data_IF_430815339790
#
_entry.id   IF_430815339790
#
_cell.length_a   1.000
_cell.length_b   1.000
_cell.length_c   1.000
_cell.angle_alpha   90.00
_cell.angle_beta   90.00
_cell.angle_gamma   90.00
#
_symmetry.space_group_name_H-M   'P 1'
#
loop_
_entity.id
_entity.type
_entity.pdbx_description
1 polymer ?
#
# COMPACT_ATOMS: atom_id res chain seq x y z
N UNK A 1 34.79 9.00 20.43
CA UNK A 1 33.72 9.27 21.61
C UNK A 1 33.94 9.68 23.20
N UNK A 2 33.74 10.16 23.57
CA UNK A 2 34.48 9.88 25.47
C UNK A 2 32.96 8.97 26.08
N UNK A 3 33.65 7.88 26.72
CA UNK A 3 32.79 7.27 27.49
C UNK A 3 32.17 8.74 28.51
N UNK A 4 30.94 8.37 28.80
CA UNK A 4 30.48 9.64 29.94
C UNK A 4 29.98 8.56 31.22
N UNK A 5 30.28 9.28 32.39
CA UNK A 5 30.42 8.65 33.75
C UNK A 5 29.66 9.42 34.46
N UNK A 6 28.23 8.57 34.87
CA UNK A 6 27.22 8.89 35.71
C UNK A 6 27.79 8.40 37.18
N UNK A 7 27.24 9.71 37.53
CA UNK A 7 27.30 9.87 39.22
C UNK A 7 26.53 9.99 40.14
N UNK A 8 24.94 9.96 39.71
CA UNK A 8 23.28 10.32 39.85
C UNK A 8 22.74 9.35 39.09
N UNK A 9 21.53 9.30 39.61
CA UNK A 9 20.39 8.94 38.97
C UNK A 9 19.79 9.71 37.79
N UNK A 10 19.94 10.94 38.18
CA UNK A 10 19.82 12.42 37.79
C UNK A 10 20.14 12.81 36.55
N UNK A 11 21.86 12.40 36.42
CA UNK A 11 22.74 12.11 34.99
C UNK A 11 22.68 11.34 34.71
N UNK A 12 21.61 10.19 35.07
CA UNK A 12 21.31 8.97 33.98
C UNK A 12 20.06 9.48 33.31
N UNK A 13 19.42 10.00 34.20
CA UNK A 13 18.15 10.14 33.25
C UNK A 13 18.15 11.35 32.00
N UNK A 14 19.32 12.26 32.44
CA UNK A 14 19.55 13.27 31.32
C UNK A 14 20.20 12.57 30.32
N UNK A 15 21.28 11.60 30.03
CA UNK A 15 21.78 11.00 29.47
C UNK A 15 20.81 10.36 28.66
N UNK A 16 19.94 9.49 29.32
CA UNK A 16 18.75 9.13 28.53
C UNK A 16 17.95 9.76 27.63
N UNK A 17 17.34 11.00 27.88
CA UNK A 17 16.82 12.12 27.31
C UNK A 17 17.85 12.38 26.50
N UNK A 18 19.17 12.80 26.29
CA UNK A 18 20.13 13.14 25.08
C UNK A 18 20.40 11.68 24.20
N UNK A 19 20.21 11.52 24.45
CA UNK A 19 20.62 9.68 23.60
C UNK A 19 19.29 9.65 22.68
N UNK A 20 17.80 10.11 22.87
CA UNK A 20 16.81 10.44 22.36
C UNK A 20 16.06 8.86 21.93
N UNK A 21 15.42 8.65 20.72
CA UNK A 21 14.64 7.72 20.30
C UNK A 21 15.63 6.87 18.96
N UNK A 22 15.71 5.71 19.41
CA UNK A 22 16.46 4.60 18.24
C UNK A 22 18.04 5.16 18.23
N UNK A 23 18.66 5.09 19.43
CA UNK A 23 20.24 5.62 19.87
C UNK A 23 20.48 4.26 20.78
N UNK A 24 21.35 3.41 20.63
CA UNK A 24 21.78 2.04 21.36
C UNK A 24 22.52 3.16 22.40
N UNK A 25 22.21 2.69 23.51
CA UNK A 25 22.65 3.08 24.72
C UNK A 25 23.25 1.56 25.47
N UNK A 26 24.83 1.48 25.51
CA UNK A 26 25.75 0.79 26.41
C UNK A 26 25.97 1.18 27.46
N UNK A 27 25.52 0.35 29.02
CA UNK A 27 25.86 0.76 30.13
C UNK A 27 26.93 -0.39 30.77
N UNK A 28 27.90 0.27 31.40
CA UNK A 28 28.79 -0.57 32.11
C UNK A 28 28.47 0.06 33.58
N UNK A 29 27.66 -1.02 34.49
CA UNK A 29 27.48 -0.86 35.86
C UNK A 29 28.67 -1.23 36.80
N UNK A 30 30.03 -0.43 37.17
CA UNK A 30 30.98 -0.83 38.07
C UNK A 30 30.82 -0.35 39.26
N UNK A 31 31.76 -0.70 40.22
CA UNK A 31 32.00 0.12 41.20
C UNK A 31 34.07 -0.24 41.43
N UNK A 32 34.13 1.25 42.07
CA UNK A 32 35.39 1.69 42.25
C UNK A 32 36.33 0.41 42.72
N UNK A 33 35.92 -0.50 43.60
CA UNK A 33 36.75 -2.01 44.21
C UNK A 33 36.25 -3.08 43.61
N UNK A 34 35.86 -2.71 42.74
CA UNK A 34 35.47 -4.03 41.68
C UNK A 34 36.78 -4.09 40.92
N UNK A 35 37.48 -5.46 41.29
CA UNK A 35 38.83 -5.83 40.19
C UNK A 35 38.24 -6.24 38.65
N UNK A 36 37.86 -6.99 37.88
CA UNK A 36 37.41 -7.47 37.00
C UNK A 36 36.68 -6.16 36.20
N UNK A 37 36.18 -5.22 36.96
CA UNK A 37 35.58 -4.23 36.17
C UNK A 37 37.09 -3.03 35.92
N UNK A 38 38.18 -3.28 36.72
CA UNK A 38 39.39 -2.02 36.03
C UNK A 38 40.16 -2.94 34.87
N UNK A 39 39.79 -3.74 35.01
CA UNK A 39 40.24 -4.77 34.01
C UNK A 39 39.79 -5.08 32.14
N UNK A 40 38.27 -4.88 32.25
CA UNK A 40 37.68 -4.29 31.52
C UNK A 40 37.56 -3.37 30.65
N UNK A 41 37.58 -1.73 31.67
CA UNK A 41 37.54 -0.79 31.31
C UNK A 41 37.99 0.04 30.18
N UNK A 42 39.55 -0.10 29.71
CA UNK A 42 40.40 -0.39 28.71
C UNK A 42 39.09 -0.84 27.25
N UNK A 43 38.67 -1.81 27.42
CA UNK A 43 38.41 -2.46 26.13
C UNK A 43 37.25 -1.85 25.87
N UNK A 44 36.51 -1.30 27.39
CA UNK A 44 34.80 -0.86 27.08
C UNK A 44 34.75 0.73 26.06
N UNK A 45 36.43 1.46 27.05
CA UNK A 45 36.65 2.83 26.35
C UNK A 45 37.00 2.64 24.48
N UNK A 46 38.17 1.58 24.10
CA UNK A 46 37.96 1.13 23.08
C UNK A 46 36.62 1.29 21.98
N UNK A 47 35.76 0.26 22.47
CA UNK A 47 34.67 0.08 22.02
C UNK A 47 33.56 1.26 21.97
N UNK A 48 33.47 2.46 23.24
CA UNK A 48 33.01 3.46 22.68
C UNK A 48 33.84 4.32 21.55
N UNK A 49 34.89 4.10 21.38
CA UNK A 49 35.62 5.06 19.84
C UNK A 49 35.28 4.05 18.56
N UNK A 50 35.37 3.11 18.50
CA UNK A 50 34.87 1.71 17.58
C UNK A 50 33.49 1.88 16.82
N UNK A 51 32.79 2.07 17.82
CA UNK A 51 30.81 2.10 18.02
C UNK A 51 30.59 3.54 18.09
N UNK A 52 31.57 4.40 17.06
CA UNK A 52 30.98 6.18 17.60
C UNK A 52 29.32 5.84 17.07
N UNK A 53 28.13 5.32 16.79
CA UNK A 53 26.71 5.18 16.46
C UNK A 53 26.08 4.78 17.94
N UNK A 54 26.93 4.34 19.07
CA UNK A 54 26.23 3.90 20.08
C UNK A 54 26.48 5.12 21.20
N UNK A 55 25.87 5.43 22.50
CA UNK A 55 25.92 6.41 23.48
C UNK A 55 26.54 5.16 24.69
N UNK A 56 27.66 5.33 25.04
CA UNK A 56 28.40 4.99 26.26
C UNK A 56 28.52 5.47 27.44
N UNK A 57 27.88 4.54 28.43
CA UNK A 57 27.70 5.24 29.78
C UNK A 57 28.32 4.32 30.94
N UNK A 58 29.19 4.81 31.82
CA UNK A 58 29.68 4.38 33.12
C UNK A 58 29.45 4.48 34.66
N UNK A 59 28.03 3.59 34.99
CA UNK A 59 27.56 4.26 35.34
C UNK A 59 27.87 3.59 37.28
N UNK A 60 28.18 4.38 38.24
CA UNK A 60 29.06 3.35 39.20
C UNK A 60 27.45 3.18 40.49
N UNK A 61 27.57 1.78 40.64
CA UNK A 61 26.68 1.68 41.61
C UNK A 61 26.69 1.89 42.94
N UNK A 62 27.23 2.44 43.35
CA UNK A 62 26.78 3.10 44.88
C UNK A 62 27.00 4.83 45.02
N UNK A 63 26.83 4.92 43.82
CA UNK A 63 26.27 6.53 43.75
C UNK A 63 24.74 6.63 43.03
N UNK A 64 24.67 5.36 42.15
CA UNK A 64 23.48 5.34 41.29
C UNK A 64 22.69 4.57 41.88
N UNK A 65 22.18 4.23 43.02
CA UNK A 65 21.57 2.98 43.52
C UNK A 65 20.58 2.73 42.95
N UNK A 66 19.37 3.76 42.73
CA UNK A 66 17.99 3.96 42.23
C UNK A 66 18.01 3.01 40.67
N UNK A 67 19.20 3.39 39.94
CA UNK A 67 19.17 3.05 38.51
C UNK A 67 20.02 1.65 38.93
N UNK A 68 20.65 1.01 39.42
CA UNK A 68 20.91 -0.17 39.40
C UNK A 68 19.91 -0.97 40.17
N UNK A 69 19.02 -0.58 41.03
CA UNK A 69 17.72 -1.17 41.51
C UNK A 69 16.84 -1.24 40.07
N UNK A 70 16.29 -0.25 39.58
CA UNK A 70 15.56 -0.53 38.74
C UNK A 70 16.36 -1.32 37.34
N UNK A 71 17.15 -1.60 37.57
CA UNK A 71 17.73 -2.87 36.21
C UNK A 71 18.08 -3.79 36.93
N UNK A 72 17.66 -3.93 37.83
CA UNK A 72 18.42 -5.32 39.34
C UNK A 72 19.91 -5.74 38.85
N UNK A 73 20.64 -4.76 38.91
CA UNK A 73 22.19 -5.31 38.99
C UNK A 73 22.40 -6.06 40.41
N UNK A 74 22.93 -7.14 40.08
CA UNK A 74 23.18 -7.97 41.56
C UNK A 74 24.94 -8.08 41.18
N UNK A 75 25.36 -8.07 40.39
CA UNK A 75 27.05 -8.50 40.07
C UNK A 75 27.61 -7.00 39.60
N UNK A 76 28.76 -7.33 39.03
CA UNK A 76 29.77 -6.32 38.88
C UNK A 76 31.27 -6.81 37.87
N UNK A 77 31.45 -6.54 36.60
CA UNK A 77 30.85 -5.65 35.76
C UNK A 77 29.56 -6.36 35.84
N UNK A 78 28.47 -5.45 35.22
CA UNK A 78 27.02 -6.09 34.22
C UNK A 78 26.92 -4.88 33.28
N UNK A 79 27.04 -5.08 32.06
CA UNK A 79 26.76 -4.42 30.77
C UNK A 79 25.09 -4.66 30.31
N UNK A 80 24.47 -3.45 30.17
CA UNK A 80 23.26 -3.44 29.00
C UNK A 80 23.36 -2.70 28.10
N UNK A 81 22.64 -3.25 27.35
CA UNK A 81 22.11 -2.75 26.14
C UNK A 81 20.74 -2.48 26.36
N UNK A 82 20.03 -0.90 26.11
CA UNK A 82 19.05 -0.37 25.96
C UNK A 82 18.83 0.30 24.55
N UNK A 83 17.64 0.44 24.37
CA UNK A 83 17.01 1.10 23.38
C UNK A 83 15.42 1.77 23.55
N UNK A 84 15.60 2.37 23.52
CA UNK A 84 14.27 3.44 23.97
C UNK A 84 13.70 3.33 25.63
N UNK A 85 14.84 3.00 26.31
CA UNK A 85 14.81 3.16 27.42
C UNK A 85 14.31 1.26 27.56
N UNK A 86 14.38 0.48 26.99
CA UNK A 86 14.21 -0.80 27.35
C UNK A 86 15.50 -1.99 26.99
N UNK A 87 15.66 -2.83 28.04
CA UNK A 87 16.30 -3.76 28.16
C UNK A 87 16.89 -4.49 26.77
N UNK A 88 17.53 -4.42 25.89
CA UNK A 88 17.56 -5.21 24.42
C UNK A 88 18.34 -6.52 24.89
N UNK A 89 19.51 -6.53 25.76
CA UNK A 89 19.92 -7.48 26.22
C UNK A 89 21.34 -7.20 27.02
N UNK A 90 21.72 -8.16 27.80
CA UNK A 90 22.82 -7.99 29.24
C UNK A 90 23.33 -9.08 29.24
N UNK A 91 24.86 -8.72 29.96
CA UNK A 91 25.98 -9.48 30.18
C UNK A 91 26.17 -9.30 31.18
N UNK A 92 26.79 -10.09 32.26
CA UNK A 92 27.76 -10.28 33.09
C UNK A 92 28.98 -10.71 33.58
N UNK A 93 29.97 -9.57 34.07
CA UNK A 93 31.61 -10.47 34.09
C UNK A 93 32.11 -9.49 33.31
N UNK A 94 33.53 -9.66 33.28
CA UNK A 94 34.51 -8.94 32.29
C UNK A 94 34.88 -9.99 31.25
N UNK A 95 33.94 -9.95 30.29
CA UNK A 95 33.93 -10.69 28.80
C UNK A 95 33.84 -9.94 27.61
N UNK A 96 35.04 -9.53 27.61
CA UNK A 96 35.17 -8.42 26.34
C UNK A 96 34.43 -9.35 24.68
N UNK A 97 34.45 -10.93 24.62
CA UNK A 97 33.79 -11.56 23.04
C UNK A 97 32.23 -11.04 23.47
N UNK A 98 31.72 -11.30 24.43
CA UNK A 98 30.30 -11.67 24.82
C UNK A 98 29.67 -9.76 24.91
N UNK A 99 31.06 -8.81 25.06
CA UNK A 99 30.20 -7.39 25.19
C UNK A 99 30.56 -7.36 23.59
N UNK A 100 31.43 -7.68 22.58
CA UNK A 100 31.38 -7.11 20.98
C UNK A 100 30.28 -7.70 20.73
N UNK A 101 29.72 -8.83 20.50
CA UNK A 101 28.62 -9.87 20.41
C UNK A 101 27.20 -8.57 20.55
N UNK A 102 27.39 -8.50 22.20
CA UNK A 102 25.98 -7.95 22.77
C UNK A 102 26.04 -6.54 21.61
N UNK A 103 26.93 -5.63 21.85
CA UNK A 103 27.11 -4.17 20.78
C UNK A 103 26.45 -4.39 19.42
N UNK A 104 26.94 -5.18 19.03
CA UNK A 104 26.87 -5.57 17.65
C UNK A 104 25.55 -6.02 17.71
N UNK A 105 24.57 -6.84 18.17
CA UNK A 105 23.04 -7.30 18.22
C UNK A 105 22.31 -6.33 18.79
N UNK A 106 23.27 -5.37 19.37
CA UNK A 106 21.93 -4.11 20.33
C UNK A 106 21.93 -3.22 18.49
N UNK A 107 22.97 -3.04 18.12
CA UNK A 107 23.11 -2.34 16.66
C UNK A 107 22.59 -2.61 15.47
N UNK A 108 22.18 -4.33 15.28
CA UNK A 108 21.75 -4.72 14.65
C UNK A 108 20.68 -4.49 14.35
N UNK A 109 19.48 -4.60 15.86
CA UNK A 109 18.41 -3.93 16.22
C UNK A 109 18.14 -2.12 15.73
N UNK A 110 18.98 -1.53 16.31
CA UNK A 110 18.78 -0.45 15.62
C UNK A 110 18.33 -0.26 14.39
N UNK A 111 19.08 -0.82 13.28
CA UNK A 111 19.72 -0.83 11.79
C UNK A 111 17.43 -1.43 11.19
N UNK A 112 17.92 -2.30 12.10
CA UNK A 112 16.57 -2.89 11.66
C UNK A 112 14.89 -2.31 11.94
N UNK A 113 15.31 -1.08 13.40
CA UNK A 113 14.23 -0.60 13.74
C UNK A 113 13.97 0.82 12.73
N UNK A 114 15.35 1.56 12.42
CA UNK A 114 15.42 2.76 11.93
C UNK A 114 14.91 2.87 10.39
N UNK A 115 15.33 1.13 9.98
CA UNK A 115 14.90 0.99 8.32
C UNK A 115 13.17 1.42 7.99
N UNK A 116 12.21 0.51 9.23
CA UNK A 116 10.98 0.82 9.44
C UNK A 116 10.41 2.09 10.02
N UNK A 117 11.25 2.92 10.40
CA UNK A 117 10.70 4.68 10.55
C UNK A 117 10.47 5.41 9.15
N UNK A 118 9.42 5.82 9.09
CA UNK A 118 9.09 6.85 7.42
C UNK A 118 10.04 8.09 8.00
N UNK A 119 10.48 8.63 7.24
CA UNK A 119 11.06 10.38 6.96
C UNK A 119 9.36 10.82 6.70
N UNK A 120 9.97 12.06 6.47
CA UNK A 120 8.90 13.22 6.78
C UNK A 120 8.08 12.81 5.11
N UNK A 121 9.19 13.10 3.94
CA UNK A 121 8.81 12.99 2.92
C UNK A 121 7.83 11.22 2.04
N UNK A 122 8.60 10.41 3.21
CA UNK A 122 7.50 8.81 3.24
C UNK A 122 6.14 8.86 3.79
N UNK A 123 6.20 10.02 5.27
CA UNK A 123 4.78 10.21 6.19
C UNK A 123 4.04 11.21 4.89
N UNK A 124 4.01 12.02 4.18
CA UNK A 124 3.79 12.74 3.42
C UNK A 124 2.79 12.05 2.73
N UNK A 125 3.78 11.05 1.73
CA UNK A 125 3.14 9.99 0.65
C UNK A 125 2.47 9.11 0.84
N UNK A 126 2.56 8.10 2.21
CA UNK A 126 1.99 7.68 3.19
C UNK A 126 0.57 8.30 3.43
N UNK A 127 0.39 9.01 3.56
CA UNK A 127 -0.91 9.87 4.58
C UNK A 127 -1.73 9.55 3.75
N UNK A 128 -1.56 10.01 2.17
CA UNK A 128 -2.79 9.70 1.40
C UNK A 128 -3.88 8.21 1.34
N UNK A 129 -2.74 6.96 1.80
CA UNK A 129 -3.57 6.19 1.50
C UNK A 129 -4.14 6.15 2.75
N UNK A 130 -3.79 6.77 3.80
CA UNK A 130 -5.46 6.36 5.25
C UNK A 130 -6.26 7.14 4.64
N UNK A 131 -6.62 8.16 3.99
CA UNK A 131 -7.98 8.83 3.48
C UNK A 131 -8.20 7.37 2.52
N UNK A 132 -7.68 6.91 1.21
CA UNK A 132 -7.88 5.65 0.84
C UNK A 132 -8.65 4.84 1.45
N UNK A 133 -8.09 4.54 2.29
CA UNK A 133 -8.53 3.21 3.41
C UNK A 133 -9.70 3.56 4.24
N UNK A 134 -9.88 4.84 4.54
CA UNK A 134 -11.00 4.97 5.11
C UNK A 134 -12.11 5.43 4.59
N UNK A 135 -11.88 5.81 3.34
CA UNK A 135 -13.29 5.88 2.22
C UNK A 135 -14.26 4.54 1.65
N UNK A 136 -13.38 3.46 2.26
CA UNK A 136 -13.86 2.12 2.28
C UNK A 136 -15.48 2.03 2.38
N UNK A 137 -15.48 2.64 3.70
CA UNK A 137 -16.94 2.09 4.65
C UNK A 137 -18.06 3.15 3.84
N UNK A 138 -18.11 3.43 2.95
CA UNK A 138 -18.95 4.22 1.67
C UNK A 138 -19.62 3.10 1.35
N UNK A 139 -18.94 1.75 1.26
CA UNK A 139 -19.54 0.98 0.21
C UNK A 139 -20.59 -0.19 1.35
N UNK A 140 -20.05 -0.07 2.49
CA UNK A 140 -20.95 -0.45 3.46
C UNK A 140 -22.13 0.00 4.20
N UNK A 141 -22.37 1.28 4.08
CA UNK A 141 -23.65 1.97 4.01
C UNK A 141 -24.96 1.50 3.57
N UNK A 142 -25.43 1.13 4.24
CA UNK A 142 -27.16 -0.37 3.77
C UNK A 142 -27.71 0.76 3.45
N UNK A 143 -27.99 2.16 2.89
CA UNK A 143 -28.86 2.71 2.25
C UNK A 143 -27.95 2.99 0.53
N UNK A 144 -26.90 3.16 0.79
CA UNK A 144 -25.99 3.34 -0.50
C UNK A 144 -26.41 1.95 -1.38
N UNK A 145 -25.90 0.72 -0.27
CA UNK A 145 -26.69 -0.81 -1.09
C UNK A 145 -27.68 -1.17 -1.44
N UNK A 146 -28.65 -0.46 -0.41
CA UNK A 146 -30.28 -0.82 -0.72
C UNK A 146 -30.52 -0.07 -2.37
N UNK A 147 -30.26 1.40 -2.41
CA UNK A 147 -30.06 1.86 -3.66
C UNK A 147 -29.54 1.12 -5.05
N UNK A 148 -28.21 0.37 -4.79
CA UNK A 148 -27.89 0.25 -5.77
C UNK A 148 -28.44 -1.37 -6.15
N UNK A 149 -29.23 -2.13 -5.37
CA UNK A 149 -29.94 -3.49 -5.52
C UNK A 149 -31.11 -2.92 -5.95
N UNK A 150 -31.64 -1.40 -5.92
CA UNK A 150 -32.97 -1.37 -6.80
C UNK A 150 -32.82 -1.24 -8.00
N UNK A 151 -31.27 -0.69 -8.80
CA UNK A 151 -31.42 -0.73 -9.66
C UNK A 151 -30.82 -1.95 -10.60
N UNK A 152 -29.76 -3.07 -9.53
CA UNK A 152 -29.43 -4.11 -10.35
C UNK A 152 -30.15 -4.66 -10.84
N UNK A 153 -30.30 -5.79 -11.98
CA UNK A 153 -31.32 -6.77 -12.19
C UNK A 153 -30.50 -8.01 -11.28
N UNK A 154 -30.80 -7.92 -10.34
CA UNK A 154 -30.39 -8.80 -9.36
C UNK A 154 -30.16 -10.77 -9.93
N UNK A 155 -32.02 -11.05 -10.15
CA UNK A 155 -32.03 -12.11 -10.37
C UNK A 155 -31.93 -12.57 -11.68
N UNK A 156 -31.56 -11.87 -12.50
CA UNK A 156 -31.03 -11.92 -13.89
C UNK A 156 -29.63 -12.14 -13.72
N UNK A 157 -28.67 -11.07 -13.38
CA UNK A 157 -27.20 -11.44 -12.57
C UNK A 157 -26.94 -12.84 -12.25
N UNK A 158 -27.86 -13.00 -11.05
CA UNK A 158 -27.26 -14.49 -10.53
C UNK A 158 -27.82 -15.47 -11.02
N UNK A 159 -29.01 -15.67 -12.18
CA UNK A 159 -29.77 -16.85 -13.00
C UNK A 159 -28.40 -17.17 -13.92
N UNK A 160 -27.62 -16.12 -14.27
CA UNK A 160 -26.54 -16.29 -15.52
C UNK A 160 -25.39 -16.68 -14.78
N UNK A 161 -25.18 -16.08 -13.62
CA UNK A 161 -24.15 -16.68 -12.62
C UNK A 161 -24.19 -17.75 -12.07
N UNK A 162 -25.13 -18.37 -11.83
CA UNK A 162 -25.19 -19.79 -10.86
C UNK A 162 -25.49 -20.91 -11.79
N UNK A 163 -24.35 -21.82 -10.86
CA UNK A 163 -23.66 -23.26 -11.94
C UNK A 163 -23.90 -24.17 -10.56
N UNK A 164 -24.50 -25.62 -10.50
CA UNK A 164 -24.52 -26.23 -9.80
C UNK A 164 -25.33 -26.01 -8.55
N UNK A 165 -26.13 -25.44 -8.52
CA UNK A 165 -27.14 -24.44 -8.18
C UNK A 165 -26.56 -23.52 -6.45
N UNK A 166 -24.68 -23.36 -7.16
CA UNK A 166 -24.06 -22.40 -6.48
C UNK A 166 -24.00 -20.85 -7.40
N UNK A 167 -23.78 -19.82 -6.78
CA UNK A 167 -23.70 -18.98 -7.25
C UNK A 167 -21.65 -18.97 -7.48
N UNK A 168 -21.32 -18.53 -9.08
CA UNK A 168 -20.18 -18.42 -9.04
C UNK A 168 -20.08 -16.89 -9.06
N UNK A 169 -18.91 -16.79 -7.99
CA UNK A 169 -18.04 -15.25 -8.20
C UNK A 169 -17.68 -14.31 -9.86
N UNK A 170 -17.03 -15.45 -10.27
CA UNK A 170 -16.34 -14.93 -11.49
C UNK A 170 -17.43 -14.85 -12.32
N UNK A 171 -18.48 -15.72 -12.68
CA UNK A 171 -19.33 -15.36 -13.61
C UNK A 171 -20.37 -13.77 -12.98
N UNK A 172 -20.28 -13.88 -11.89
CA UNK A 172 -21.66 -12.80 -11.21
C UNK A 172 -20.57 -11.57 -11.47
N UNK A 173 -19.38 -11.32 -11.12
CA UNK A 173 -18.63 -10.41 -11.35
C UNK A 173 -18.54 -9.68 -12.77
N UNK A 174 -18.67 -10.99 -13.89
CA UNK A 174 -18.17 -10.57 -15.10
C UNK A 174 -19.83 -10.24 -15.85
N UNK A 175 -20.91 -10.86 -15.46
CA UNK A 175 -22.23 -10.60 -15.83
C UNK A 175 -22.41 -8.81 -15.06
N UNK A 176 -22.49 -8.81 -14.15
CA UNK A 176 -22.46 -7.16 -13.64
C UNK A 176 -21.49 -6.31 -14.33
N UNK A 177 -20.57 -6.45 -14.71
CA UNK A 177 -19.12 -5.40 -15.63
C UNK A 177 -20.06 -5.47 -17.45
N UNK A 178 -20.54 -6.46 -17.52
CA UNK A 178 -21.45 -6.47 -19.08
C UNK A 178 -22.68 -5.30 -18.66
N UNK A 179 -23.29 -5.82 -17.24
CA UNK A 179 -24.29 -4.51 -16.90
C UNK A 179 -24.01 -3.83 -16.86
N UNK A 180 -23.17 -3.54 -16.05
CA UNK A 180 -22.67 -2.01 -15.70
C UNK A 180 -22.01 -0.99 -16.92
N UNK A 181 -21.30 -1.60 -17.72
CA UNK A 181 -20.34 -0.96 -18.73
C UNK A 181 -21.56 -0.96 -20.34
N UNK A 182 -23.37 -0.87 -20.06
CA UNK A 182 -24.42 -0.60 -20.95
C UNK A 182 -25.00 0.59 -19.91
N UNK A 183 -24.73 0.67 -18.26
CA UNK A 183 -25.67 1.88 -17.87
C UNK A 183 -24.71 2.99 -17.68
N UNK A 184 -23.50 2.66 -16.91
CA UNK A 184 -22.48 3.54 -17.19
C UNK A 184 -22.19 4.18 -18.37
N UNK A 185 -21.98 5.50 -18.18
CA UNK A 185 -21.25 6.31 -19.72
C UNK A 185 -19.83 6.78 -19.46
N UNK A 186 -19.19 7.07 -20.30
CA UNK A 186 -18.09 7.90 -19.83
C UNK A 186 -18.17 9.08 -20.78
N UNK A 187 -17.35 10.11 -19.68
CA UNK A 187 -17.41 11.65 -19.96
C UNK A 187 -16.14 12.01 -20.61
N UNK A 188 -15.44 12.27 -21.73
CA UNK A 188 -14.43 12.68 -22.00
C UNK A 188 -14.63 14.50 -21.63
N UNK A 189 -15.34 15.00 -22.11
CA UNK A 189 -15.78 16.27 -22.15
C UNK A 189 -17.07 16.60 -21.65
N UNK A 190 -17.20 17.81 -20.78
CA UNK A 190 -18.70 18.14 -20.51
C UNK A 190 -19.94 18.36 -22.65
N UNK A 191 -20.79 18.30 -22.49
CA UNK A 191 -21.36 18.67 -23.43
C UNK A 191 -21.92 19.71 -24.01
N UNK A 192 -22.20 20.65 -24.68
CA UNK A 192 -23.38 22.12 -24.35
C UNK A 192 -24.31 21.95 -24.85
N UNK A 193 -25.42 22.41 -24.02
CA UNK A 193 -26.92 22.35 -24.50
C UNK A 193 -27.33 23.45 -25.21
N UNK A 194 -26.80 24.42 -25.72
CA UNK A 194 -27.00 25.31 -26.37
C UNK A 194 -26.39 24.64 -28.67
N UNK A 195 -25.26 24.00 -28.02
CA UNK A 195 -24.68 22.91 -28.99
C UNK A 195 -25.02 21.61 -29.46
N UNK A 196 -26.17 21.01 -28.57
CA UNK A 196 -26.58 19.67 -28.71
C UNK A 196 -25.64 19.46 -26.94
N UNK A 197 -25.39 20.12 -26.11
CA UNK A 197 -24.67 19.32 -24.81
C UNK A 197 -25.16 20.25 -23.78
N UNK A 198 -25.80 18.91 -22.56
CA UNK A 198 -25.95 19.35 -21.38
C UNK A 198 -25.17 19.98 -20.25
N UNK A 199 -26.21 20.45 -19.58
CA UNK A 199 -25.37 21.24 -18.10
C UNK A 199 -26.13 20.36 -16.76
N UNK A 200 -25.15 20.31 -15.93
CA UNK A 200 -25.93 20.21 -14.43
C UNK A 200 -26.06 21.51 -14.08
N UNK A 201 -27.63 21.54 -13.39
CA UNK A 201 -27.84 22.87 -12.96
C UNK A 201 -27.27 23.57 -11.29
N UNK A 202 -27.02 24.55 -11.04
CA UNK A 202 -26.17 25.21 -9.88
C UNK A 202 -26.75 24.57 -8.72
N UNK A 203 -27.68 23.77 -8.04
CA UNK A 203 -28.24 23.58 -7.23
C UNK A 203 -27.65 22.10 -7.12
N UNK A 204 -26.94 21.43 -7.99
CA UNK A 204 -26.46 20.51 -7.72
C UNK A 204 -25.26 20.26 -7.19
N UNK A 205 -24.36 21.38 -7.10
CA UNK A 205 -22.89 21.13 -7.18
C UNK A 205 -22.68 21.75 -5.30
N UNK A 206 -23.36 21.95 -4.48
CA UNK A 206 -22.93 22.09 -3.36
C UNK A 206 -22.71 20.99 -2.25
N UNK A 207 -23.59 19.73 -2.03
CA UNK A 207 -22.93 18.66 -0.81
C UNK A 207 -22.21 17.73 -1.61
N UNK A 208 -21.82 17.29 -2.40
CA UNK A 208 -21.29 16.13 -2.60
C UNK A 208 -20.08 16.03 -3.71
N UNK A 209 -19.94 17.22 -4.66
CA UNK A 209 -18.91 17.45 -5.52
C UNK A 209 -17.53 17.94 -4.73
N UNK A 210 -16.67 16.84 -5.11
CA UNK A 210 -15.34 17.27 -4.76
C UNK A 210 -14.59 17.96 -5.71
N UNK A 211 -14.55 18.24 -6.79
CA UNK A 211 -14.01 18.90 -8.00
C UNK A 211 -14.82 19.24 -9.10
N UNK A 212 -15.20 20.51 -9.57
CA UNK A 212 -15.84 20.79 -10.80
C UNK A 212 -14.62 21.77 -11.96
N UNK A 213 -14.43 20.70 -13.00
CA UNK A 213 -13.64 20.66 -13.55
C UNK A 213 -14.47 21.73 -14.88
N UNK A 214 -13.62 23.22 -14.92
CA UNK A 214 -14.12 24.09 -16.29
C UNK A 214 -13.76 23.79 -17.77
N UNK A 215 -14.42 23.45 -18.40
CA UNK A 215 -14.11 23.96 -19.86
C UNK A 215 -14.83 25.11 -20.58
N UNK A 216 -14.69 25.23 -21.69
CA UNK A 216 -15.06 25.94 -22.68
C UNK A 216 -15.76 25.31 -23.81
N UNK A 217 -17.23 26.02 -24.65
CA UNK A 217 -17.36 25.11 -25.65
C UNK A 217 -17.00 26.06 -26.93
N UNK A 218 -16.12 25.21 -27.46
CA UNK A 218 -15.41 25.79 -28.87
C UNK A 218 -16.83 26.89 -29.50
N UNK A 219 -17.59 26.46 -29.59
CA UNK A 219 -19.07 26.66 -30.64
C UNK A 219 -19.30 27.81 -29.88
N UNK A 220 -19.54 27.94 -28.58
CA UNK A 220 -20.70 29.16 -28.13
C UNK A 220 -19.73 29.77 -27.10
N UNK A 221 -18.49 29.86 -27.17
CA UNK A 221 -17.51 30.25 -25.82
C UNK A 221 -18.57 29.99 -24.37
N UNK A 222 -19.63 29.25 -24.04
CA UNK A 222 -20.07 29.45 -22.69
C UNK A 222 -18.89 28.35 -22.13
N UNK A 223 -19.30 28.99 -20.33
CA UNK A 223 -18.64 27.53 -19.72
C UNK A 223 -19.10 26.88 -19.20
N UNK A 224 -18.23 24.95 -19.71
CA UNK A 224 -18.66 24.06 -19.34
C UNK A 224 -18.40 23.48 -18.21
N UNK A 225 -19.50 23.13 -16.91
CA UNK A 225 -19.20 22.57 -15.50
C UNK A 225 -18.96 21.28 -15.51
N UNK A 226 -18.46 20.63 -15.38
CA UNK A 226 -18.42 19.08 -15.12
C UNK A 226 -18.13 18.27 -13.73
N UNK A 227 -18.94 18.47 -12.76
CA UNK A 227 -18.56 18.15 -11.04
C UNK A 227 -17.89 16.89 -11.18
N UNK A 228 -17.43 16.58 -10.21
CA UNK A 228 -16.42 14.92 -10.08
C UNK A 228 -17.42 14.58 -8.89
N UNK A 229 -17.99 13.55 -8.40
CA UNK A 229 -19.26 13.20 -7.58
C UNK A 229 -18.07 12.15 -6.97
N UNK A 230 -17.64 11.99 -5.24
CA UNK A 230 -17.18 10.81 -4.59
C UNK A 230 -18.14 10.09 -3.83
N UNK A 231 -19.49 10.39 -4.16
CA UNK A 231 -20.39 10.06 -3.40
C UNK A 231 -20.92 8.83 -4.66
N UNK A 232 -20.98 7.07 -4.44
CA UNK A 232 -21.09 6.11 -5.10
C UNK A 232 -22.28 5.81 -5.14
N UNK A 233 -23.35 6.46 -4.34
CA UNK A 233 -25.43 6.79 -4.43
C UNK A 233 -25.22 7.85 -5.86
N UNK A 234 -24.78 9.20 -5.66
CA UNK A 234 -24.93 9.96 -6.83
C UNK A 234 -24.29 9.69 -8.12
N UNK A 235 -23.67 8.65 -7.67
CA UNK A 235 -23.61 8.43 -9.67
C UNK A 235 -23.89 6.97 -9.84
N UNK A 236 -25.04 7.03 -8.99
CA UNK A 236 -26.47 5.46 -9.50
C UNK A 236 -27.06 5.99 -10.14
N UNK A 237 -27.76 7.63 -9.85
CA UNK A 237 -28.31 9.04 -10.29
C UNK A 237 -27.63 9.27 -12.03
N UNK A 238 -26.44 9.87 -11.79
CA UNK A 238 -25.72 10.28 -12.69
C UNK A 238 -25.38 9.31 -13.84
N UNK A 239 -25.15 8.30 -13.38
CA UNK A 239 -24.41 7.12 -14.28
C UNK A 239 -23.62 7.47 -15.62
N UNK A 240 -22.75 8.72 -14.96
CA UNK A 240 -21.62 9.06 -15.83
C UNK A 240 -20.37 9.53 -15.40
N UNK A 241 -19.26 9.28 -15.81
CA UNK A 241 -17.60 9.75 -15.28
C UNK A 241 -16.55 9.39 -16.03
N UNK A 242 -15.65 9.06 -15.07
CA UNK A 242 -14.12 8.50 -15.95
C UNK A 242 -14.22 7.54 -15.01
N UNK A 243 -12.54 6.83 -14.71
CA UNK A 243 -12.13 6.08 -14.36
C UNK A 243 -12.63 5.66 -12.73
N UNK A 244 -12.16 6.91 -12.35
CA UNK A 244 -12.90 7.34 -10.64
C UNK A 244 -14.25 7.09 -10.35
N UNK A 245 -14.86 7.41 -11.09
CA UNK A 245 -16.71 7.15 -10.69
C UNK A 245 -16.87 6.00 -11.17
N UNK A 246 -16.05 5.30 -12.56
CA UNK A 246 -16.38 3.85 -12.70
C UNK A 246 -16.21 3.18 -11.90
N UNK A 247 -14.83 3.16 -11.39
CA UNK A 247 -14.33 2.37 -10.22
C UNK A 247 -14.84 2.17 -8.76
N UNK A 248 -15.66 3.40 -8.72
CA UNK A 248 -16.32 3.87 -7.27
C UNK A 248 -17.92 3.57 -7.12
N UNK A 249 -18.56 3.90 -8.73
CA UNK A 249 -19.83 3.41 -8.49
C UNK A 249 -19.96 1.80 -8.53
N UNK A 250 -19.37 1.03 -9.41
CA UNK A 250 -18.70 -0.39 -9.69
C UNK A 250 -18.60 -1.26 -8.46
N UNK A 251 -17.62 -0.40 -7.24
CA UNK A 251 -17.23 -1.16 -6.30
C UNK A 251 -18.55 -1.02 -5.26
N UNK A 252 -19.45 -0.08 -5.29
CA UNK A 252 -20.52 -0.33 -4.44
C UNK A 252 -21.59 -1.26 -5.05
N UNK A 253 -21.55 -1.15 -5.82
CA UNK A 253 -22.71 -2.41 -7.09
C UNK A 253 -22.35 -4.04 -6.96
N UNK A 254 -20.72 -4.07 -6.53
CA UNK A 254 -19.95 -5.40 -6.21
C UNK A 254 -20.63 -5.87 -4.53
N UNK A 255 -20.49 -4.64 -3.78
CA UNK A 255 -20.94 -4.74 -2.16
C UNK A 255 -22.58 -5.48 -2.22
N UNK A 256 -22.94 -4.50 -2.24
CA UNK A 256 -24.42 -4.42 -2.40
C UNK A 256 -24.81 -6.16 -2.99
N UNK A 257 -23.98 -6.63 -3.95
CA UNK A 257 -24.50 -7.74 -4.24
C UNK A 257 -23.57 -9.30 -3.54
N UNK A 258 -23.33 -8.63 -2.38
CA UNK A 258 -22.20 -9.32 -1.29
C UNK A 258 -21.15 -10.05 -1.72
N UNK A 259 -20.25 -9.45 -2.95
CA UNK A 259 -18.82 -9.87 -3.34
C UNK A 259 -18.21 -9.10 -2.58
N UNK A 260 -17.06 -9.90 -1.98
CA UNK A 260 -15.59 -9.75 -1.53
C UNK A 260 -14.82 -8.43 -2.12
N UNK A 261 -14.70 -7.12 -2.33
CA UNK A 261 -14.46 -5.87 -3.29
C UNK A 261 -13.52 -5.43 -2.62
N UNK A 262 -12.49 -4.69 -3.45
CA UNK A 262 -11.07 -3.85 -2.99
C UNK A 262 -11.45 -2.85 -4.26
N UNK A 263 -11.27 -1.64 -3.97
CA UNK A 263 -10.96 -0.23 -4.75
C UNK A 263 -9.46 -0.81 -4.97
N UNK A 264 -8.79 -0.12 -6.15
CA UNK A 264 -7.29 -0.48 -6.86
C UNK A 264 -6.97 1.04 -7.30
N UNK A 265 -6.03 1.24 -6.58
CA UNK A 265 -5.44 2.69 -7.41
C UNK A 265 -4.06 2.75 -7.50
N UNK A 266 -3.75 2.76 -8.79
CA UNK A 266 -2.18 2.89 -9.52
C UNK A 266 -1.48 4.25 -9.10
N UNK A 267 -0.55 4.63 -9.05
CA UNK A 267 0.29 5.77 -9.12
C UNK A 267 0.26 6.41 -10.05
N UNK A 268 -0.21 6.08 -11.36
CA UNK A 268 0.00 6.83 -12.77
C UNK A 268 -1.51 7.25 -13.29
N UNK A 269 -2.66 7.75 -12.32
CA UNK A 269 -3.72 7.91 -12.39
C UNK A 269 -4.81 7.04 -12.94
N UNK A 270 -4.87 5.71 -12.74
CA UNK A 270 -6.24 4.98 -13.09
C UNK A 270 -6.38 4.13 -11.64
N UNK A 271 -7.93 3.80 -11.84
CA UNK A 271 -8.51 3.07 -10.57
C UNK A 271 -9.18 1.92 -11.04
N UNK A 272 -9.56 1.27 -10.25
CA UNK A 272 -10.30 -0.34 -10.88
C UNK A 272 -10.81 -1.26 -9.75
N UNK A 273 -11.49 -2.05 -9.72
CA UNK A 273 -11.76 -3.00 -8.49
C UNK A 273 -10.88 -4.43 -8.67
N UNK A 274 -11.25 -4.62 -7.41
CA UNK A 274 -10.76 -5.98 -7.11
C UNK A 274 -12.11 -6.89 -6.83
N UNK A 275 -12.34 -7.88 -7.25
CA UNK A 275 -13.80 -9.11 -6.39
C UNK A 275 -12.64 -10.58 -6.07
N UNK A 276 -13.02 -10.71 -4.62
CA UNK A 276 -12.47 -12.01 -4.53
C UNK A 276 -13.69 -13.60 -5.24
N UNK A 277 -13.08 -14.51 -5.49
CA UNK A 277 -13.66 -15.45 -5.91
C UNK A 277 -13.42 -16.75 -4.95
N UNK A 278 -14.58 -16.67 -4.41
CA UNK A 278 -14.43 -18.17 -3.66
C UNK A 278 -13.93 -19.81 -4.13
N UNK A 279 -14.18 -19.83 -5.30
CA UNK A 279 -14.19 -21.11 -6.40
C UNK A 279 -12.89 -20.66 -6.99
N UNK A 280 -12.13 -19.72 -6.93
CA UNK A 280 -10.74 -19.58 -7.66
C UNK A 280 -10.02 -19.55 -6.64
N UNK A 281 -10.30 -19.54 -5.70
CA UNK A 281 -9.55 -18.80 -4.39
C UNK A 281 -8.54 -17.86 -4.22
N UNK A 282 -8.94 -16.45 -5.30
CA UNK A 282 -8.21 -15.66 -5.43
C UNK A 282 -9.03 -14.03 -5.85
N UNK A 283 -8.31 -12.91 -6.45
CA UNK A 283 -9.01 -11.59 -6.43
C UNK A 283 -8.75 -11.89 -7.68
N UNK A 284 -9.60 -11.46 -8.31
CA UNK A 284 -9.91 -10.99 -9.65
C UNK A 284 -9.93 -9.76 -10.35
N UNK A 285 -9.08 -9.33 -10.91
CA UNK A 285 -9.18 -7.94 -11.64
C UNK A 285 -10.36 -7.63 -12.20
N UNK A 286 -11.09 -6.50 -11.95
CA UNK A 286 -12.20 -6.33 -12.71
C UNK A 286 -11.96 -4.36 -13.19
N UNK A 287 -11.54 -4.14 -14.69
CA UNK A 287 -11.74 -2.79 -14.39
C UNK A 287 -13.73 -2.36 -15.48
N UNK A 288 -14.30 -1.85 -15.12
CA UNK A 288 -15.60 -1.48 -15.69
C UNK A 288 -15.24 -0.29 -16.82
N UNK A 289 -14.06 0.02 -16.62
CA UNK A 289 -13.89 1.20 -17.81
C UNK A 289 -13.42 0.70 -19.27
N UNK A 290 -13.04 -0.45 -19.03
CA UNK A 290 -12.86 -1.28 -20.47
C UNK A 290 -13.64 -2.53 -20.34
N UNK A 291 -14.35 -2.60 -19.21
CA UNK A 291 -15.77 -3.95 -19.55
C UNK A 291 -14.81 -5.40 -19.70
N UNK A 292 -13.40 -5.94 -18.77
CA UNK A 292 -12.29 -6.38 -18.55
C UNK A 292 -12.62 -7.27 -17.26
N UNK A 293 -12.22 -8.53 -17.05
CA UNK A 293 -12.36 -9.50 -16.09
C UNK A 293 -11.12 -10.30 -16.04
N UNK A 294 -10.26 -10.14 -14.93
CA UNK A 294 -8.97 -11.30 -15.20
C UNK A 294 -8.04 -11.22 -16.09
N UNK A 295 -7.97 -9.76 -16.47
CA UNK A 295 -6.71 -9.03 -17.75
C UNK A 295 -5.60 -8.29 -16.77
N UNK A 296 -5.36 -8.75 -15.59
CA UNK A 296 -4.38 -7.66 -15.04
C UNK A 296 -2.93 -7.21 -15.43
N UNK A 297 -2.63 -7.76 -16.57
CA UNK A 297 -1.49 -7.44 -17.39
C UNK A 297 -1.71 -6.32 -18.40
N UNK A 298 -3.01 -5.97 -18.47
CA UNK A 298 -3.81 -4.98 -19.76
C UNK A 298 -2.87 -3.45 -19.45
N UNK A 299 -2.44 -3.20 -18.52
CA UNK A 299 -1.71 -1.61 -18.34
C UNK A 299 -0.34 -2.14 -19.12
N UNK A 300 0.32 -3.13 -17.93
CA UNK A 300 1.42 -3.02 -18.22
C UNK A 300 1.97 -3.46 -19.94
N UNK A 301 1.42 -4.56 -20.77
CA UNK A 301 1.07 -5.34 -21.69
C UNK A 301 0.88 -4.29 -23.18
N UNK A 302 -0.36 -4.09 -22.52
CA UNK A 302 -1.39 -3.74 -23.53
C UNK A 302 -1.30 -1.78 -23.62
N UNK A 303 -1.16 -1.13 -22.53
CA UNK A 303 -1.00 0.69 -22.17
C UNK A 303 0.34 0.70 -22.19
N UNK A 304 1.11 -0.21 -21.86
CA UNK A 304 2.76 -0.06 -21.93
C UNK A 304 2.74 0.96 -20.49
N UNK A 305 2.13 1.37 -19.40
CA UNK A 305 2.14 1.76 -18.15
C UNK A 305 3.14 1.07 -17.18
N UNK A 306 3.92 1.88 -16.75
CA UNK A 306 5.10 1.89 -15.75
C UNK A 306 4.75 1.86 -14.60
N UNK A 307 4.38 1.13 -13.96
CA UNK A 307 3.68 1.04 -12.59
C UNK A 307 4.67 1.22 -11.72
N UNK A 308 4.90 1.36 -10.19
CA UNK A 308 5.42 1.24 -9.48
C UNK A 308 4.90 0.93 -8.32
N UNK A 309 3.42 1.69 -7.73
CA UNK A 309 2.76 1.15 -6.61
C UNK A 309 1.29 1.04 -7.32
N UNK A 310 0.84 -0.31 -6.57
CA UNK A 310 -0.32 -0.59 -6.89
C UNK A 310 -0.81 -0.94 -5.31
N UNK A 311 -2.08 0.01 -5.30
CA UNK A 311 -2.84 -0.67 -3.94
C UNK A 311 -4.15 -0.70 -3.83
N UNK A 312 -4.66 -1.58 -2.94
CA UNK A 312 -5.70 -2.59 -2.88
C UNK A 312 -5.79 -1.96 -1.34
N UNK A 313 -7.69 -1.43 -1.52
CA UNK A 313 -8.35 -1.10 -0.19
C UNK A 313 -9.58 -1.79 0.04
N UNK A 314 -9.84 -2.35 1.05
CA UNK A 314 -10.91 -3.06 1.49
C UNK A 314 -11.73 -2.59 2.51
N UNK A 315 -12.79 -2.28 3.31
CA UNK A 315 -13.23 -2.01 4.46
C UNK A 315 -12.36 -2.47 5.48
N UNK A 316 -11.44 -3.45 5.44
CA UNK A 316 -11.09 -5.01 6.82
C UNK A 316 -9.35 -4.99 6.25
N UNK A 317 -9.09 -4.21 5.29
CA UNK A 317 -7.39 -4.59 4.95
C UNK A 317 -6.91 -3.61 3.92
N UNK A 318 -6.10 -3.12 3.30
CA UNK A 318 -5.16 -3.00 2.50
C UNK A 318 -3.86 -3.70 1.98
N UNK A 319 -3.47 -4.01 1.02
CA UNK A 319 -2.33 -4.60 0.23
C UNK A 319 -1.91 -4.32 -1.00
N UNK A 320 -0.27 -4.34 -1.20
CA UNK A 320 0.72 -3.61 -2.14
C UNK A 320 0.06 -4.90 -3.27
N UNK A 321 -0.56 -4.22 -4.35
CA UNK A 321 -0.79 -5.46 -5.30
C UNK A 321 0.12 -5.25 -6.51
N UNK A 322 1.01 -4.56 -6.86
CA UNK A 322 1.83 -4.42 -7.38
C UNK A 322 2.12 -5.46 -8.54
N UNK A 323 2.53 -6.29 -7.85
CA UNK A 323 3.11 -7.74 -8.12
C UNK A 323 1.74 -8.17 -8.94
N UNK A 324 0.78 -7.99 -8.96
CA UNK A 324 -0.74 -8.92 -9.91
C UNK A 324 -0.35 -7.97 -11.26
N UNK A 325 0.27 -7.49 -11.32
CA UNK A 325 -0.53 -5.88 -12.15
C UNK A 325 1.04 -5.55 -13.23
N UNK A 326 2.07 -5.63 -12.67
CA UNK A 326 3.53 -5.93 -13.83
C UNK A 326 4.41 -7.05 -14.13
N UNK A 327 4.89 -6.99 -15.11
CA UNK A 327 5.38 -8.66 -15.57
C UNK A 327 6.61 -8.29 -14.97
N UNK A 328 7.31 -7.15 -15.08
CA UNK A 328 8.73 -7.73 -14.74
C UNK A 328 9.29 -6.57 -13.06
N UNK A 329 9.84 -8.02 -12.21
CA UNK A 329 10.02 -7.28 -11.13
C UNK A 329 11.02 -6.71 -10.80
N UNK A 330 12.15 -6.98 -11.31
CA UNK A 330 13.45 -6.32 -11.56
C UNK A 330 13.40 -4.82 -11.86
N UNK A 331 12.36 -4.80 -13.01
CA UNK A 331 12.51 -3.51 -13.36
C UNK A 331 11.38 -2.52 -12.90
N UNK A 332 10.26 -3.06 -12.25
CA UNK A 332 9.04 -2.46 -11.04
C UNK A 332 10.07 -2.16 -10.13
N UNK A 333 11.17 -2.66 -9.18
CA UNK A 333 11.79 -2.34 -7.97
C UNK A 333 12.43 -1.68 -8.46
N UNK A 334 13.00 -0.74 -9.09
CA UNK A 334 14.24 0.30 -9.78
C UNK A 334 13.27 1.88 -9.34
N UNK A 335 11.89 1.16 -10.17
CA UNK A 335 10.96 2.70 -10.30
C UNK A 335 10.59 2.52 -8.70
N UNK A 336 10.36 2.13 -7.69
CA UNK A 336 9.86 2.09 -6.19
C UNK A 336 11.05 3.36 -5.60
N UNK A 337 10.78 4.13 -5.79
CA UNK A 337 11.65 5.40 -5.12
C UNK A 337 10.69 6.59 -4.02
N UNK A 338 9.55 6.09 -4.07
CA UNK A 338 8.56 6.91 -2.88
C UNK A 338 8.97 6.84 -1.68
N UNK A 339 9.21 5.52 -1.62
CA UNK A 339 9.13 4.90 0.00
C UNK A 339 9.92 3.83 -0.28
N UNK A 340 10.88 3.75 1.16
CA UNK A 340 11.39 2.18 1.49
C UNK A 340 10.79 1.10 1.69
N UNK A 341 10.78 -0.21 1.10
CA UNK A 341 10.49 -1.54 1.09
C UNK A 341 9.87 -1.71 2.52
N UNK A 342 11.17 -1.90 3.66
CA UNK A 342 10.84 -2.51 5.03
C UNK A 342 10.26 -0.71 5.36
N UNK A 343 9.77 0.31 5.18
CA UNK A 343 8.86 1.53 5.54
C UNK A 343 7.38 1.28 5.40
N UNK A 344 7.50 0.93 3.68
CA UNK A 344 6.42 0.52 3.45
C UNK A 344 5.32 -0.68 3.84
N UNK A 345 6.34 -1.50 4.08
CA UNK A 345 5.76 -3.19 4.73
C UNK A 345 5.13 -2.94 6.34
N UNK A 346 5.92 -1.56 6.97
CA UNK A 346 5.33 -1.86 8.34
C UNK A 346 4.35 -0.55 8.56
N UNK A 347 4.13 0.16 7.56
CA UNK A 347 3.02 0.91 7.12
C UNK A 347 1.43 -0.01 6.58
N UNK A 348 1.91 -0.85 5.93
CA UNK A 348 0.63 -1.72 5.21
C UNK A 348 0.37 -2.66 6.82
N UNK A 349 1.38 -2.89 7.38
CA UNK A 349 1.07 -3.92 8.75
C UNK A 349 0.33 -3.32 9.77
N UNK A 350 0.43 -1.92 10.09
CA UNK A 350 0.08 -1.16 11.03
C UNK A 350 -1.44 -0.71 10.53
N UNK A 351 -1.59 -0.68 9.46
CA UNK A 351 -3.03 -0.70 8.97
C UNK A 351 -3.81 -1.34 9.00
N UNK A 352 -3.28 -2.66 8.48
CA UNK A 352 -4.16 -3.82 8.70
C UNK A 352 -4.38 -4.19 10.18
N UNK A 353 -3.39 -4.15 10.66
CA UNK A 353 -3.53 -4.41 12.12
C UNK A 353 -4.44 -2.98 13.03
N UNK A 354 -4.68 -2.08 12.77
CA UNK A 354 -6.26 -1.36 12.87
C UNK A 354 -7.08 -1.99 12.39
N UNK A 355 -7.16 -2.25 11.20
CA UNK A 355 -8.34 -2.59 9.97
C UNK A 355 -8.62 -3.65 10.90
N UNK A 356 -7.93 -4.58 11.43
CA UNK A 356 -8.47 -6.06 11.56
C UNK A 356 -8.89 -5.68 13.14
N UNK A 357 -8.17 -5.07 14.33
CA UNK A 357 -9.02 -4.68 15.55
C UNK A 357 -10.73 -4.59 15.51
N UNK A 358 -11.07 -4.36 14.11
CA UNK A 358 -12.63 -3.67 14.10
C UNK A 358 -13.46 -5.23 13.41
N UNK A 359 -13.02 -6.12 13.05
CA UNK A 359 -13.47 -7.16 12.46
C UNK A 359 -13.52 -8.69 13.76
N UNK A 360 -14.22 -9.46 13.35
CA UNK A 360 -14.45 -10.67 14.29
C UNK A 360 -12.99 -11.16 14.19
N UNK A 361 -12.22 -12.53 15.46
CA UNK A 361 -11.62 -13.40 14.96
C UNK A 361 -11.89 -14.38 13.73
N UNK A 362 -12.98 -14.69 13.18
CA UNK A 362 -12.98 -15.41 11.93
C UNK A 362 -12.79 -14.82 10.83
N UNK A 363 -13.38 -13.58 10.96
CA UNK A 363 -12.91 -12.67 9.35
C UNK A 363 -11.33 -12.59 9.30
N UNK A 364 -10.65 -12.26 10.41
CA UNK A 364 -9.33 -12.32 10.35
C UNK A 364 -8.75 -13.89 10.25
N UNK A 365 -9.22 -14.83 10.69
CA UNK A 365 -8.57 -16.07 10.43
C UNK A 365 -8.79 -15.73 8.57
N UNK A 366 -10.08 -15.53 7.88
CA UNK A 366 -10.08 -15.46 6.65
C UNK A 366 -9.48 -14.75 6.22
N UNK A 367 -8.85 -13.33 6.39
CA UNK A 367 -8.04 -12.53 5.63
C UNK A 367 -7.07 -12.74 5.87
N UNK A 368 -6.44 -13.62 6.93
CA UNK A 368 -4.80 -14.45 6.91
C UNK A 368 -4.39 -15.17 5.65
N UNK A 369 -5.79 -16.07 5.76
CA UNK A 369 -5.81 -17.16 4.30
C UNK A 369 -5.28 -16.12 3.51
N UNK A 370 -6.20 -15.22 2.85
CA UNK A 370 -6.44 -15.03 1.46
C UNK A 370 -5.24 -14.20 1.11
N UNK A 371 -4.88 -13.59 2.28
CA UNK A 371 -3.30 -12.62 2.00
C UNK A 371 -1.85 -13.92 2.02
N UNK A 372 -2.28 -14.84 2.60
CA UNK A 372 -1.19 -16.15 2.49
C UNK A 372 -1.61 -16.60 0.97
N UNK A 373 -2.78 -17.48 0.51
CA UNK A 373 -3.05 -17.35 -0.97
C UNK A 373 -2.39 -16.57 -2.03
N UNK A 374 -2.99 -14.82 -1.31
CA UNK A 374 -2.04 -14.15 -2.93
C UNK A 374 -0.77 -13.67 -2.48
N UNK A 375 -0.38 -14.11 -1.46
CA UNK A 375 1.22 -13.73 -1.52
C UNK A 375 1.93 -15.40 -2.39
N UNK A 376 1.58 -16.21 -2.13
CA UNK A 376 1.60 -17.60 -3.02
C UNK A 376 1.51 -17.17 -4.51
N UNK A 377 0.85 -16.38 -5.05
CA UNK A 377 0.47 -16.11 -6.29
C UNK A 377 1.65 -15.31 -6.91
N UNK A 378 1.57 -14.06 -5.76
CA UNK A 378 2.84 -13.30 -6.28
C UNK A 378 4.17 -14.03 -6.32
N UNK A 379 4.67 -14.98 -5.54
CA UNK A 379 5.44 -15.59 -5.53
C UNK A 379 5.78 -16.77 -7.01
N UNK A 380 4.63 -16.92 -7.45
CA UNK A 380 4.70 -18.20 -8.26
C UNK A 380 4.99 -17.35 -9.70
N UNK A 381 6.11 -17.76 -10.46
CA UNK A 381 6.14 -17.62 -11.79
C UNK A 381 5.10 -17.74 -13.04
N UNK A 382 4.45 -18.82 -12.55
CA UNK A 382 3.30 -18.62 -13.30
C UNK A 382 2.31 -18.06 -13.26
N UNK A 383 2.11 -17.48 -12.12
CA UNK A 383 1.15 -16.28 -11.65
C UNK A 383 1.49 -15.05 -13.04
N UNK A 384 2.66 -14.84 -13.51
CA UNK A 384 3.13 -14.00 -14.25
C UNK A 384 3.25 -14.31 -15.41
N UNK A 385 3.07 -15.66 -15.94
CA UNK A 385 2.99 -16.17 -16.94
C UNK A 385 1.63 -15.95 -17.10
N UNK A 386 0.70 -15.86 -16.90
CA UNK A 386 -0.55 -15.80 -17.71
C UNK A 386 -0.82 -15.17 -18.94
N UNK A 387 -0.86 -16.29 -19.43
CA UNK A 387 -0.48 -16.55 -20.88
C UNK A 387 -1.43 -15.34 -21.60
N UNK A 388 -0.78 -14.63 -22.31
CA UNK A 388 -1.13 -13.53 -23.05
C UNK A 388 -2.24 -13.15 -23.80
N UNK A 389 -3.60 -13.56 -23.27
CA UNK A 389 -4.82 -13.53 -23.68
C UNK A 389 -4.73 -11.92 -24.48
N UNK A 390 -5.27 -12.29 -25.55
CA UNK A 390 -5.24 -10.95 -26.76
C UNK A 390 -5.90 -9.77 -26.01
N UNK A 391 -6.76 -9.75 -25.01
CA UNK A 391 -6.98 -8.47 -24.12
C UNK A 391 -5.86 -7.95 -23.07
N UNK A 392 -4.67 -8.87 -22.77
CA UNK A 392 -3.81 -8.37 -22.35
C UNK A 392 -2.94 -7.31 -23.15
N UNK A 393 -2.90 -7.36 -23.95
CA UNK A 393 -2.40 -6.88 -25.59
C UNK A 393 -3.18 -5.91 -25.67
N UNK A 394 -4.08 -5.67 -25.66
CA UNK A 394 -5.43 -4.25 -26.30
C UNK A 394 -4.68 -2.88 -25.62
N UNK A 395 -4.61 -2.21 -26.44
CA UNK A 395 -5.24 -0.78 -25.75
C UNK A 395 -5.62 -0.53 -25.24
N UNK A 396 -5.84 0.51 -24.44
CA UNK A 396 -7.30 1.34 -23.74
C UNK A 396 -8.07 1.98 -25.02
N UNK A 397 -9.03 2.03 -24.33
CA UNK A 397 -10.60 2.17 -25.37
C UNK A 397 -11.08 2.94 -24.74
N UNK A 398 -11.28 3.32 -23.59
CA UNK A 398 -11.83 4.32 -22.75
C UNK A 398 -10.79 5.71 -22.98
N UNK A 399 -11.56 6.98 -22.98
CA UNK A 399 -11.38 8.61 -23.48
C UNK A 399 -11.01 8.90 -24.50
N UNK A 400 -10.67 9.79 -25.02
CA UNK A 400 -10.80 10.57 -26.47
C UNK A 400 -9.33 9.93 -26.84
N UNK A 401 -9.36 9.90 -28.17
CA UNK A 401 -8.26 9.25 -29.03
C UNK A 401 -6.73 9.57 -28.66
N UNK A 402 -7.18 11.17 -28.57
CA UNK A 402 -5.67 12.06 -28.78
C UNK A 402 -5.12 12.24 -27.18
N UNK A 403 -6.02 12.07 -26.58
CA UNK A 403 -5.59 11.97 -24.96
C UNK A 403 -4.94 10.66 -24.48
N UNK A 404 -5.67 9.57 -25.30
CA UNK A 404 -4.59 8.09 -25.05
C UNK A 404 -3.53 7.82 -25.92
N UNK A 405 -3.00 8.70 -27.24
CA UNK A 405 -2.35 8.99 -27.78
C UNK A 405 -1.01 9.54 -27.29
N UNK A 406 -1.64 10.76 -26.13
CA UNK A 406 -0.09 11.59 -25.72
C UNK A 406 0.31 10.60 -24.58
N UNK A 407 -0.57 9.61 -23.89
CA UNK A 407 -0.19 9.01 -22.95
C UNK A 407 0.66 7.75 -23.71
N UNK A 408 0.55 7.57 -24.74
CA UNK A 408 0.86 6.25 -25.35
C UNK A 408 0.36 4.74 -25.23
N UNK A 409 -0.96 4.67 -24.81
CA UNK A 409 -1.78 3.87 -23.87
C UNK A 409 -2.35 3.04 -25.02
N UNK A 410 -2.08 3.33 -26.32
CA UNK A 410 -2.73 2.72 -27.90
C UNK A 410 -2.70 1.00 -27.94
N UNK A 411 -1.68 0.43 -27.28
CA UNK A 411 -1.07 -0.58 -27.43
C UNK A 411 -0.08 -1.15 -28.64
N UNK A 412 0.49 -1.88 -28.62
CA UNK A 412 1.25 -2.42 -29.48
C UNK A 412 0.54 -2.45 -30.98
N UNK A 413 0.94 -1.29 -32.13
CA UNK A 413 0.15 -1.47 -33.34
C UNK A 413 1.11 -2.62 -34.09
N UNK A 414 0.01 -3.20 -34.49
CA UNK A 414 0.80 -4.63 -35.73
C UNK A 414 1.84 -4.22 -37.06
N UNK A 415 2.04 -3.34 -37.12
CA UNK A 415 2.65 -2.44 -38.05
C UNK A 415 4.14 -2.49 -37.61
N UNK A 416 4.13 -2.88 -36.23
CA UNK A 416 5.81 -3.40 -36.08
C UNK A 416 6.18 -5.53 -36.77
N UNK A 417 5.33 -6.06 -37.16
CA UNK A 417 5.62 -6.77 -37.44
C UNK A 417 6.19 -6.96 -38.67
N UNK A 418 5.48 -6.09 -39.98
CA UNK A 418 5.71 -6.00 -41.26
C UNK A 418 7.46 -5.51 -41.87
N UNK A 419 7.20 -4.96 -40.85
CA UNK A 419 9.08 -4.54 -41.22
C UNK A 419 10.44 -5.48 -40.67
N UNK A 420 9.88 -6.73 -40.07
CA UNK A 420 10.94 -7.46 -39.72
C UNK A 420 11.09 -8.48 -40.74
N UNK A 421 10.02 -8.98 -41.66
CA UNK A 421 9.74 -10.13 -42.73
C UNK A 421 10.60 -9.66 -44.25
N UNK A 422 11.05 -8.22 -44.28
CA UNK A 422 11.61 -8.05 -45.47
C UNK A 422 12.89 -7.92 -45.41
N UNK A 423 13.83 -7.91 -44.52
CA UNK A 423 15.15 -8.06 -44.19
C UNK A 423 15.77 -9.46 -44.26
N UNK A 424 15.64 -10.01 -46.00
CA UNK A 424 16.34 -11.15 -46.11
C UNK A 424 17.68 -10.59 -46.85
N UNK A 425 18.87 -10.83 -46.20
CA UNK A 425 20.30 -10.47 -47.49
C UNK A 425 20.07 -11.44 -48.63
N UNK A 426 20.10 -10.76 -49.93
CA UNK A 426 20.36 -10.82 -50.57
C UNK A 426 21.68 -11.61 -50.89
N UNK A 427 21.99 -12.96 -50.54
CA UNK A 427 23.30 -13.51 -51.45
C UNK A 427 23.44 -13.65 -53.09
N UNK A 428 24.51 -12.77 -53.19
CA UNK A 428 25.22 -13.16 -54.63
C UNK A 428 26.39 -13.13 -54.21
#
# INVERSE_FOLDING_TARGET
>A
MVVKHINSDNEFEQSMTEAGENKLIVCDFFAEWCGPCRTIAPIFERFSNDFAQAMFLKINVDRCQGVAQQYSIRAMPTFLCLLNRVEIGRIQGADPNGLLKLINDGLSKITKTGEHVANAAEREWLGQFVYSSERMAIYEDELNQTLALSIIPVDELRQKATFENEVNHYLLAKELLNWFHSFFKWVNSPKCEKSGVGFPTEDEAQDEVTTVELYNCENCKEELRFPRYNNPAKLLETRRGRCGEYANCFALCCRALGLQTRSVIDNLDHVWVEVWSDQLKRWLHCDPCENVIDTPLIYDKGWGKKHAYVFAFAIDHMQDVTWRYHYDYKETIQRRTKVREPVLRNFIRKMNARLASLVTDERRVQLRNQLLTELLEFLSPDAQLRDGSEAQNQGRRSGALHWREARGELGVREDKKEEKINEKPSTS
#
